data_IF_314819702942
#
_entry.id   IF_314819702942
#
_cell.length_a   1.000
_cell.length_b   1.000
_cell.length_c   1.000
_cell.angle_alpha   90.00
_cell.angle_beta   90.00
_cell.angle_gamma   90.00
#
_symmetry.space_group_name_H-M   'P 1'
#
loop_
_entity.id
_entity.type
_entity.pdbx_description
1 polymer ?
#
# COMPACT_ATOMS: atom_id res chain seq x y z
N UNK A 1 -0.48 44.05 9.32
CA UNK A 1 -1.30 43.36 8.59
C UNK A 1 -2.82 42.42 9.14
N UNK A 2 -4.34 43.26 8.97
CA UNK A 2 -5.19 42.98 9.67
C UNK A 2 -5.44 41.36 9.74
N UNK A 3 -5.44 41.14 11.23
CA UNK A 3 -5.39 39.92 11.62
C UNK A 3 -7.06 39.47 11.68
N UNK A 4 -7.69 40.50 11.51
CA UNK A 4 -9.63 39.88 11.19
C UNK A 4 -10.31 40.05 9.64
N UNK A 5 -9.17 39.88 8.92
CA UNK A 5 -9.41 39.73 7.32
C UNK A 5 -9.89 38.01 7.28
N UNK A 6 -11.04 38.05 6.93
CA UNK A 6 -11.92 36.71 6.60
C UNK A 6 -11.61 36.07 5.82
N UNK A 7 -10.77 36.92 4.71
CA UNK A 7 -10.19 36.03 3.81
C UNK A 7 -8.70 35.67 3.72
N UNK A 8 -8.13 35.54 4.75
CA UNK A 8 -6.56 35.37 4.94
C UNK A 8 -6.83 33.45 5.63
N UNK A 9 -8.71 33.31 6.18
CA UNK A 9 -8.38 32.14 6.14
C UNK A 9 -9.42 31.23 5.36
N UNK A 10 -9.04 31.85 3.85
CA UNK A 10 -9.68 30.91 2.84
C UNK A 10 -8.70 30.55 1.59
N UNK A 11 -8.92 29.66 1.21
CA UNK A 11 -7.72 29.12 -0.26
C UNK A 11 -8.54 28.60 -1.18
N UNK A 12 -8.52 29.24 -2.30
CA UNK A 12 -9.19 29.49 -3.40
C UNK A 12 -8.46 28.55 -4.25
N UNK A 13 -9.71 28.25 -5.03
CA UNK A 13 -8.94 26.82 -6.11
C UNK A 13 -9.57 27.15 -7.79
N UNK A 14 -10.57 28.54 -7.18
CA UNK A 14 -11.69 28.83 -8.88
C UNK A 14 -11.61 30.09 -8.92
N UNK A 15 -12.48 30.60 -9.50
CA UNK A 15 -13.41 31.91 -9.60
C UNK A 15 -14.46 32.26 -9.53
N UNK A 16 -15.29 31.22 -9.16
CA UNK A 16 -16.49 30.90 -8.49
C UNK A 16 -16.59 31.84 -6.91
N UNK A 17 -18.09 32.49 -7.05
CA UNK A 17 -18.00 32.60 -5.53
C UNK A 17 -17.44 31.63 -4.20
N UNK A 18 -18.10 30.33 -4.56
CA UNK A 18 -17.86 29.59 -3.50
C UNK A 18 -16.63 28.42 -3.77
N UNK A 19 -15.73 28.85 -4.64
CA UNK A 19 -14.57 28.27 -5.03
C UNK A 19 -13.94 28.60 -4.28
N UNK A 20 -13.64 27.72 -2.81
CA UNK A 20 -12.75 28.51 -1.84
C UNK A 20 -12.87 27.19 -0.69
N UNK A 21 -11.68 26.82 -0.41
CA UNK A 21 -11.74 25.78 1.29
C UNK A 21 -11.52 27.27 2.65
N UNK A 22 -12.05 26.46 3.82
CA UNK A 22 -11.90 27.26 4.63
C UNK A 22 -10.68 26.53 5.33
N UNK A 23 -9.86 27.54 5.83
CA UNK A 23 -8.36 27.22 6.17
C UNK A 23 -8.18 27.80 7.84
N UNK A 24 -7.86 26.60 8.64
CA UNK A 24 -7.49 26.87 9.92
C UNK A 24 -6.02 27.11 9.97
N UNK A 25 -5.64 27.76 10.85
CA UNK A 25 -4.43 28.42 11.54
C UNK A 25 -3.85 29.90 10.47
N UNK A 26 -2.66 29.91 10.44
CA UNK A 26 -1.92 31.16 10.09
C UNK A 26 -2.27 31.80 8.40
N UNK A 27 -1.69 33.08 8.30
CA UNK A 27 -1.40 33.12 6.94
C UNK A 27 -0.22 32.07 5.77
N UNK A 28 0.73 31.59 6.66
CA UNK A 28 1.47 30.52 6.56
C UNK A 28 1.32 29.27 5.99
N UNK A 29 0.18 28.98 6.51
CA UNK A 29 -0.58 27.41 6.36
C UNK A 29 -1.57 28.19 5.18
N UNK A 30 -1.89 29.01 5.19
CA UNK A 30 -2.79 29.37 3.56
C UNK A 30 -1.92 29.40 2.30
N UNK A 31 -1.24 30.41 2.92
CA UNK A 31 0.12 30.19 1.48
C UNK A 31 0.75 28.36 0.95
N UNK A 32 0.81 27.47 2.30
CA UNK A 32 1.34 26.55 2.19
C UNK A 32 0.11 25.62 1.29
N UNK A 33 -1.31 26.04 1.70
CA UNK A 33 -1.80 25.07 1.09
C UNK A 33 -2.32 25.49 -0.31
N UNK A 34 -2.21 26.63 -0.52
CA UNK A 34 -2.50 27.39 -1.70
C UNK A 34 -1.54 27.06 -2.90
N UNK A 35 -0.38 26.53 -2.63
CA UNK A 35 0.81 25.91 -3.58
C UNK A 35 -0.39 24.32 -4.54
N UNK A 36 -0.71 23.68 -3.09
CA UNK A 36 -1.53 22.36 -3.55
C UNK A 36 -2.78 23.04 -4.09
N UNK A 37 -3.60 23.95 -3.47
CA UNK A 37 -5.15 24.38 -4.59
C UNK A 37 -4.83 24.95 -5.86
N UNK A 38 -3.86 25.92 -6.02
CA UNK A 38 -2.89 25.87 -7.44
C UNK A 38 -2.98 24.61 -8.51
N UNK A 39 -2.26 23.42 -7.81
CA UNK A 39 -1.99 22.23 -8.64
C UNK A 39 -3.39 21.56 -9.10
N UNK A 40 -4.33 21.40 -8.33
CA UNK A 40 -5.57 21.27 -7.85
C UNK A 40 -6.50 21.88 -9.17
N UNK A 41 -6.32 23.10 -9.24
CA UNK A 41 -6.98 24.08 -10.16
C UNK A 41 -6.83 23.61 -11.47
N UNK A 42 -5.99 22.95 -12.05
CA UNK A 42 -5.46 22.38 -13.15
C UNK A 42 -6.07 20.67 -13.71
N UNK A 43 -6.84 20.52 -12.67
CA UNK A 43 -7.74 19.43 -13.35
C UNK A 43 -8.95 19.57 -13.24
N UNK A 44 -9.93 19.82 -14.49
CA UNK A 44 -11.36 20.43 -14.53
C UNK A 44 -11.86 18.88 -13.70
N UNK A 45 -11.33 17.74 -13.97
CA UNK A 45 -12.74 17.22 -13.24
C UNK A 45 -12.37 16.63 -11.66
N UNK A 46 -11.38 17.10 -11.26
CA UNK A 46 -11.20 17.43 -9.16
C UNK A 46 -11.87 18.54 -9.16
N UNK A 47 -12.02 19.57 -9.41
CA UNK A 47 -12.77 20.57 -9.79
C UNK A 47 -14.42 20.32 -9.40
N UNK A 48 -14.26 19.47 -10.87
CA UNK A 48 -15.69 18.78 -10.41
C UNK A 48 -16.25 18.23 -9.41
N UNK A 49 -15.85 17.49 -8.66
CA UNK A 49 -16.03 16.51 -7.54
C UNK A 49 -15.71 17.54 -6.32
N UNK A 50 -14.98 18.55 -5.82
CA UNK A 50 -14.82 19.50 -4.96
C UNK A 50 -15.88 20.23 -5.07
N UNK A 51 -16.27 20.52 -6.23
CA UNK A 51 -18.09 21.86 -6.16
C UNK A 51 -18.91 21.03 -5.90
N UNK A 52 -18.94 19.67 -6.58
CA UNK A 52 -20.27 18.93 -6.05
C UNK A 52 -20.57 19.09 -4.40
N UNK A 53 -19.91 19.38 -3.89
CA UNK A 53 -20.16 19.54 -2.38
C UNK A 53 -20.29 20.50 -1.81
N UNK A 54 -21.34 21.18 -0.98
CA UNK A 54 -21.66 22.62 -1.05
C UNK A 54 -20.38 22.85 -0.01
N UNK A 55 -20.29 24.32 -0.30
CA UNK A 55 -19.39 24.97 0.54
C UNK A 55 -19.04 24.77 1.95
N UNK A 56 -20.44 25.10 2.45
CA UNK A 56 -20.88 24.83 3.86
C UNK A 56 -20.24 23.52 4.54
N UNK A 57 -20.90 22.74 3.64
CA UNK A 57 -20.12 21.21 4.27
C UNK A 57 -18.34 20.90 3.70
N UNK A 58 -17.68 21.64 3.10
CA UNK A 58 -16.40 21.26 2.66
C UNK A 58 -15.96 20.81 4.18
N UNK A 59 -14.60 20.40 4.09
CA UNK A 59 -13.75 20.44 5.03
C UNK A 59 -13.21 21.23 5.48
N UNK A 60 -12.51 21.61 6.39
CA UNK A 60 -11.63 22.65 6.49
C UNK A 60 -9.82 22.06 6.41
N UNK A 61 -9.51 23.09 5.54
CA UNK A 61 -7.93 22.74 5.50
C UNK A 61 -7.20 23.05 6.92
N UNK A 62 -6.33 21.85 6.89
CA UNK A 62 -4.88 22.31 8.00
C UNK A 62 -3.64 21.52 7.28
N UNK A 63 -2.86 22.46 8.12
CA UNK A 63 -1.27 22.18 7.99
C UNK A 63 -0.60 22.30 9.13
N UNK A 64 -0.06 20.71 8.83
CA UNK A 64 0.99 20.33 10.38
C UNK A 64 1.74 19.64 9.55
N UNK A 65 2.61 19.53 10.54
CA UNK A 65 3.97 18.88 10.72
C UNK A 65 3.96 17.37 10.92
N UNK A 66 3.62 16.27 10.16
CA UNK A 66 3.18 15.16 10.40
C UNK A 66 4.48 14.29 10.56
N UNK A 67 4.54 13.67 12.08
CA UNK A 67 5.49 12.55 12.13
C UNK A 67 5.09 11.26 11.72
N UNK A 68 5.91 10.27 12.02
CA UNK A 68 6.03 8.68 11.30
C UNK A 68 5.72 8.54 9.67
N UNK A 69 6.29 9.36 9.11
CA UNK A 69 5.70 9.23 7.58
C UNK A 69 4.54 9.61 7.05
N UNK A 70 3.67 9.79 7.30
CA UNK A 70 2.40 10.57 7.21
C UNK A 70 2.46 11.66 6.32
N UNK A 71 1.71 11.58 5.51
CA UNK A 71 1.53 12.88 4.30
C UNK A 71 0.36 13.68 4.15
N UNK A 72 -0.89 13.01 4.96
CA UNK A 72 -2.18 13.54 5.30
C UNK A 72 -2.79 12.76 5.95
N UNK A 73 -4.07 13.29 6.46
CA UNK A 73 -5.63 12.61 6.95
C UNK A 73 -6.87 13.10 6.81
N UNK A 74 -7.91 12.80 6.21
CA UNK A 74 -8.66 13.13 6.55
C UNK A 74 -9.30 13.10 8.35
N UNK A 75 -9.96 13.64 9.24
CA UNK A 75 -10.58 13.75 10.53
C UNK A 75 -11.91 14.35 10.94
N UNK A 76 -13.07 12.69 10.89
CA UNK A 76 -14.10 13.27 10.54
C UNK A 76 -14.56 13.82 11.94
N UNK A 77 -13.76 13.93 12.87
CA UNK A 77 -14.41 14.19 14.23
C UNK A 77 -14.65 15.45 14.80
N UNK A 78 -13.98 16.49 13.50
CA UNK A 78 -13.80 18.13 12.86
C UNK A 78 -14.06 18.63 11.65
N UNK A 79 -14.18 17.39 10.91
CA UNK A 79 -14.31 17.76 9.58
C UNK A 79 -13.31 18.39 8.72
N UNK A 80 -12.10 17.88 8.75
CA UNK A 80 -11.00 18.76 8.37
C UNK A 80 -9.82 17.43 7.68
N UNK A 81 -9.32 17.95 6.11
CA UNK A 81 -8.38 17.53 5.79
C UNK A 81 -7.31 18.32 6.18
N UNK A 82 -6.16 17.15 6.97
CA UNK A 82 -4.72 17.90 7.52
C UNK A 82 -3.54 17.49 6.74
N UNK A 83 -2.76 18.09 5.53
CA UNK A 83 -2.16 17.91 5.06
C UNK A 83 -0.78 18.02 5.54
N UNK A 84 0.55 16.95 5.43
CA UNK A 84 1.65 17.28 6.07
C UNK A 84 2.50 18.37 5.50
N UNK A 85 3.12 19.28 6.52
CA UNK A 85 3.91 20.41 6.14
C UNK A 85 5.37 19.46 5.32
N UNK A 86 5.59 18.28 5.64
CA UNK A 86 7.04 16.83 5.61
C UNK A 86 6.58 16.95 4.03
N UNK A 87 5.39 16.93 3.45
CA UNK A 87 4.81 16.19 1.72
C UNK A 87 5.24 17.20 1.01
N UNK A 88 5.52 19.06 1.35
CA UNK A 88 5.78 19.80 -0.05
C UNK A 88 4.28 19.94 -0.34
N UNK A 89 4.15 21.33 -1.01
CA UNK A 89 3.17 21.51 -2.05
C UNK A 89 3.57 21.23 -3.92
N UNK A 90 2.73 21.02 -4.50
CA UNK A 90 2.79 20.77 -5.58
C UNK A 90 1.83 19.81 -6.45
N UNK A 91 2.39 18.85 -7.03
CA UNK A 91 1.35 17.89 -7.45
C UNK A 91 1.17 16.45 -6.97
N UNK A 92 2.04 16.49 -6.18
CA UNK A 92 2.38 15.39 -5.04
C UNK A 92 1.34 15.46 -3.70
N UNK A 93 1.21 16.77 -3.35
CA UNK A 93 0.58 17.50 -2.27
C UNK A 93 -0.88 17.78 -2.85
N UNK A 94 -1.42 17.98 -4.04
CA UNK A 94 -2.93 17.89 -4.96
C UNK A 94 -3.24 16.66 -5.16
N UNK A 95 -2.70 15.55 -5.31
CA UNK A 95 -2.82 14.22 -5.61
C UNK A 95 -3.40 13.37 -4.09
N UNK A 96 -2.59 13.73 -3.17
CA UNK A 96 -2.80 13.44 -1.84
C UNK A 96 -3.61 14.07 -1.16
N UNK A 97 -4.19 15.20 -1.66
CA UNK A 97 -5.57 16.29 -1.37
C UNK A 97 -6.61 14.94 -1.91
N UNK A 98 -6.69 14.94 -3.03
CA UNK A 98 -7.72 14.18 -3.68
C UNK A 98 -7.92 12.80 -2.77
N UNK A 99 -6.91 12.33 -2.06
CA UNK A 99 -7.05 11.27 -1.32
C UNK A 99 -7.88 11.31 -0.34
N UNK A 100 -7.37 12.20 0.55
CA UNK A 100 -8.10 12.53 1.80
C UNK A 100 -9.41 12.96 1.46
N UNK A 101 -9.56 13.90 0.87
CA UNK A 101 -10.38 14.35 0.20
C UNK A 101 -11.89 13.42 -0.12
N UNK A 102 -11.49 12.15 -0.51
CA UNK A 102 -12.41 11.00 -0.88
C UNK A 102 -12.58 10.28 0.16
N UNK A 103 -11.66 10.70 1.69
CA UNK A 103 -12.21 9.76 2.49
C UNK A 103 -13.24 10.80 3.33
N UNK A 104 -13.31 12.38 2.86
CA UNK A 104 -14.15 13.04 3.39
C UNK A 104 -15.95 12.52 2.79
N UNK A 105 -15.61 12.18 1.07
CA UNK A 105 -16.90 11.97 0.81
C UNK A 105 -17.65 10.61 1.46
N UNK A 106 -16.54 9.43 1.28
CA UNK A 106 -16.77 8.40 1.99
C UNK A 106 -17.84 8.22 3.71
N UNK A 107 -17.29 9.68 4.18
CA UNK A 107 -17.57 9.59 5.71
C UNK A 107 -19.30 10.45 5.61
N UNK A 108 -19.07 11.07 4.29
CA UNK A 108 -21.02 11.38 4.27
C UNK A 108 -22.18 10.44 4.04
N UNK A 109 -21.22 9.27 3.43
CA UNK A 109 -22.72 8.03 2.91
C UNK A 109 -22.42 7.05 3.77
N UNK A 110 -21.13 6.80 4.59
CA UNK A 110 -21.28 5.53 5.78
C UNK A 110 -19.59 5.70 6.02
N UNK A 111 -19.62 4.54 7.07
CA UNK A 111 -18.18 4.42 8.12
C UNK A 111 -17.78 2.89 7.62
N UNK A 112 -16.44 3.21 7.09
CA UNK A 112 -15.67 1.99 6.69
C UNK A 112 -14.73 1.38 7.84
N UNK A 113 -14.49 2.26 8.29
CA UNK A 113 -13.73 2.22 9.78
C UNK A 113 -14.16 1.18 11.18
N UNK A 114 -13.03 0.65 12.01
CA UNK A 114 -14.06 0.30 12.78
C UNK A 114 -15.46 -0.52 12.76
N UNK A 115 -15.61 -1.19 11.76
CA UNK A 115 -17.39 -2.07 11.32
C UNK A 115 -17.11 -3.10 12.37
N UNK A 116 -18.51 -3.18 13.17
CA UNK A 116 -18.76 -4.67 13.85
C UNK A 116 -18.74 -6.18 13.10
N UNK A 117 -17.27 -6.70 12.69
CA UNK A 117 -17.23 -7.78 12.24
C UNK A 117 -16.21 -8.46 12.20
N UNK A 118 -15.57 -10.30 12.04
CA UNK A 118 -14.46 -10.54 12.43
C UNK A 118 -13.44 -9.93 11.80
N UNK A 119 -12.03 -9.44 12.08
CA UNK A 119 -10.78 -8.95 11.66
C UNK A 119 -10.79 -9.33 10.18
N UNK A 120 -10.33 -10.30 9.13
CA UNK A 120 -10.13 -10.67 7.93
C UNK A 120 -11.47 -9.61 7.69
N UNK A 121 -12.42 -9.46 7.78
CA UNK A 121 -13.58 -8.63 7.28
C UNK A 121 -13.72 -7.22 7.39
N UNK A 122 -12.87 -6.88 8.71
CA UNK A 122 -12.53 -5.81 9.33
C UNK A 122 -11.26 -4.82 8.18
N UNK A 123 -10.70 -6.19 8.01
CA UNK A 123 -9.21 -5.42 7.06
C UNK A 123 -9.58 -5.56 5.77
N UNK A 124 -10.39 -6.63 5.31
CA UNK A 124 -10.74 -6.20 4.15
C UNK A 124 -11.91 -4.89 3.68
N UNK A 125 -12.68 -4.27 4.52
CA UNK A 125 -13.35 -3.04 3.92
C UNK A 125 -12.64 -2.13 4.49
N UNK A 126 -11.60 -2.06 5.43
CA UNK A 126 -10.57 -0.70 5.78
C UNK A 126 -9.32 -1.21 4.10
N UNK A 127 -9.14 -1.52 3.40
CA UNK A 127 -8.27 -1.97 2.51
C UNK A 127 -9.22 -1.44 0.90
N UNK A 128 -10.74 -2.12 0.82
CA UNK A 128 -11.53 -1.05 0.38
C UNK A 128 -11.29 0.25 0.17
N UNK A 129 -11.36 0.89 1.47
CA UNK A 129 -11.75 2.40 1.62
C UNK A 129 -10.39 3.01 1.23
N UNK A 130 -9.07 2.44 2.17
CA UNK A 130 -7.55 3.33 1.38
C UNK A 130 -7.73 3.10 -0.21
N UNK A 131 -7.68 1.68 -0.60
CA UNK A 131 -7.67 1.54 -1.82
C UNK A 131 -8.39 2.34 -3.00
N UNK A 132 -10.02 2.82 -2.73
CA UNK A 132 -10.78 3.84 -3.28
C UNK A 132 -10.27 5.00 -3.50
N UNK A 133 -9.88 5.80 -1.89
CA UNK A 133 -9.30 6.54 -1.82
C UNK A 133 -7.64 7.29 -2.56
N UNK A 134 -7.08 5.89 -3.10
CA UNK A 134 -5.81 6.38 -3.71
C UNK A 134 -6.20 6.29 -4.73
N UNK A 135 -6.85 5.24 -5.27
CA UNK A 135 -7.48 5.69 -6.71
C UNK A 135 -8.16 7.36 -7.20
N UNK A 136 -8.60 7.73 -6.42
CA UNK A 136 -8.96 9.22 -6.78
C UNK A 136 -7.86 10.34 -6.64
N UNK A 137 -6.79 9.92 -6.08
CA UNK A 137 -5.41 10.01 -6.20
C UNK A 137 -4.91 9.85 -7.68
N UNK A 138 -5.21 8.58 -7.97
CA UNK A 138 -4.33 8.10 -9.11
C UNK A 138 -5.62 9.17 -10.72
N UNK A 139 -6.50 8.79 -10.35
CA UNK A 139 -7.80 9.95 -10.99
C UNK A 139 -7.16 11.50 -11.60
N UNK A 140 -7.04 11.84 -10.72
CA UNK A 140 -6.16 13.50 -10.77
C UNK A 140 -4.88 13.25 -11.51
N UNK A 141 -3.78 12.53 -11.21
CA UNK A 141 -2.78 12.45 -11.88
C UNK A 141 -2.88 11.95 -13.36
N UNK A 142 -3.70 11.20 -13.64
CA UNK A 142 -4.39 10.85 -15.21
C UNK A 142 -4.64 11.92 -15.90
N UNK A 143 -5.56 12.91 -14.94
CA UNK A 143 -6.23 14.36 -15.60
C UNK A 143 -5.12 15.10 -15.88
N UNK A 144 -3.63 15.32 -15.34
CA UNK A 144 -3.22 16.37 -15.39
C UNK A 144 -2.07 15.29 -16.12
N UNK A 145 -1.78 14.68 -16.33
CA UNK A 145 -0.47 13.64 -16.77
C UNK A 145 0.14 14.44 -18.44
N UNK A 146 -0.85 15.17 -19.15
CA UNK A 146 -0.30 15.85 -20.04
C UNK A 146 0.30 17.17 -19.85
N UNK A 147 0.53 17.58 -18.77
CA UNK A 147 1.14 19.19 -18.26
C UNK A 147 3.01 18.85 -18.09
N UNK A 148 3.25 19.74 -19.10
CA UNK A 148 5.02 19.32 -18.49
C UNK A 148 5.58 19.40 -16.83
N UNK A 149 5.33 20.11 -16.21
CA UNK A 149 5.24 20.57 -14.70
C UNK A 149 4.69 19.08 -13.94
N UNK A 150 3.78 18.48 -14.45
CA UNK A 150 3.52 17.16 -13.22
C UNK A 150 3.74 16.17 -13.82
N UNK A 151 4.61 16.58 -14.87
CA UNK A 151 5.45 14.82 -15.39
C UNK A 151 6.49 14.05 -14.41
N UNK A 152 7.40 14.93 -13.63
CA UNK A 152 8.29 14.86 -12.58
C UNK A 152 7.53 13.96 -11.26
N UNK A 153 6.02 14.36 -11.15
CA UNK A 153 5.36 13.69 -9.92
C UNK A 153 4.43 12.23 -10.90
N UNK A 154 4.14 12.52 -12.11
CA UNK A 154 3.73 11.55 -12.98
C UNK A 154 4.38 9.83 -13.19
N UNK A 155 6.24 10.29 -12.87
CA UNK A 155 6.92 9.70 -13.26
C UNK A 155 7.17 8.74 -11.89
N UNK A 156 7.28 9.86 -11.14
CA UNK A 156 7.47 8.92 -9.38
C UNK A 156 5.71 8.35 -9.20
N UNK A 157 5.20 8.10 -9.16
CA UNK A 157 4.03 7.73 -9.09
C UNK A 157 4.20 6.55 -9.90
N UNK A 158 4.07 6.47 -11.21
CA UNK A 158 4.15 5.79 -12.41
C UNK A 158 5.52 4.18 -11.29
N UNK A 159 6.62 4.91 -11.34
CA UNK A 159 8.16 3.87 -10.68
C UNK A 159 7.41 3.50 -9.12
N UNK A 160 6.44 4.09 -8.63
CA UNK A 160 6.69 3.61 -7.64
C UNK A 160 5.30 2.77 -6.77
N UNK A 161 4.20 3.51 -6.92
CA UNK A 161 3.03 3.06 -6.72
C UNK A 161 2.46 1.78 -8.05
N UNK A 162 2.37 0.92 -7.60
CA UNK A 162 2.03 -0.42 -8.53
C UNK A 162 0.45 -0.24 -8.96
N UNK A 163 -0.45 0.32 -7.96
CA UNK A 163 -2.08 1.13 -8.26
C UNK A 163 -1.94 1.68 -9.35
N UNK A 164 -1.34 2.82 -9.33
CA UNK A 164 -1.44 4.02 -10.32
C UNK A 164 -1.36 2.99 -11.62
N UNK A 165 0.29 2.29 -11.20
CA UNK A 165 0.73 1.93 -12.87
C UNK A 165 -0.65 1.05 -13.49
N UNK A 166 -1.32 0.23 -12.85
CA UNK A 166 -1.87 -0.90 -13.08
C UNK A 166 -3.64 0.37 -13.87
N UNK A 167 -3.74 1.00 -12.94
CA UNK A 167 -4.87 2.26 -13.39
C UNK A 167 -4.36 2.77 -14.72
N UNK A 168 -3.52 3.13 -14.99
CA UNK A 168 -3.07 3.81 -15.87
C UNK A 168 -2.73 2.89 -17.40
N UNK A 169 -2.27 1.77 -16.93
CA UNK A 169 -2.29 0.80 -18.02
C UNK A 169 -4.22 0.63 -18.49
N UNK A 170 -5.28 0.30 -17.59
CA UNK A 170 -6.70 0.00 -17.66
C UNK A 170 -6.67 1.14 -18.65
N UNK A 171 -6.62 2.41 -17.76
CA UNK A 171 -7.24 3.78 -18.93
C UNK A 171 -6.51 3.99 -20.18
N UNK A 172 -5.00 3.44 -20.56
CA UNK A 172 -4.17 3.57 -22.10
C UNK A 172 -5.05 2.15 -22.76
N UNK A 173 -5.07 1.05 -22.07
CA UNK A 173 -6.36 0.24 -23.04
C UNK A 173 -7.62 0.73 -23.12
N UNK A 174 -8.57 1.71 -22.52
CA UNK A 174 -9.56 1.86 -23.05
C UNK A 174 -10.51 1.31 -22.58
N UNK A 175 -10.13 0.47 -21.30
CA UNK A 175 -11.03 0.33 -20.45
C UNK A 175 -12.06 1.07 -19.45
N UNK A 176 -13.39 0.15 -19.51
CA UNK A 176 -14.22 1.60 -18.79
C UNK A 176 -14.04 1.93 -17.51
N UNK A 177 -14.42 3.05 -17.13
CA UNK A 177 -13.71 3.68 -15.70
C UNK A 177 -14.03 2.58 -14.42
N UNK A 178 -14.89 1.59 -14.71
CA UNK A 178 -15.27 0.72 -13.39
C UNK A 178 -14.40 -0.62 -13.49
N UNK A 179 -13.58 -0.80 -14.62
CA UNK A 179 -12.47 -1.53 -14.51
C UNK A 179 -11.38 -0.97 -14.55
N UNK A 180 -11.49 0.71 -14.96
CA UNK A 180 -9.37 1.32 -14.66
C UNK A 180 -9.77 1.43 -12.79
N UNK A 181 -11.15 1.76 -12.29
CA UNK A 181 -10.90 1.91 -11.04
C UNK A 181 -10.52 0.54 -10.36
N UNK A 182 -11.39 -0.70 -10.74
CA UNK A 182 -10.88 -1.92 -10.03
C UNK A 182 -9.35 -2.39 -10.20
N UNK A 183 -8.84 -2.14 -11.57
CA UNK A 183 -7.57 -2.30 -11.80
C UNK A 183 -6.48 -1.67 -10.51
N UNK A 184 -6.79 0.24 -10.37
CA UNK A 184 -5.99 0.37 -9.66
C UNK A 184 -6.05 0.32 -7.85
N UNK A 185 -7.71 -0.20 -7.50
CA UNK A 185 -7.79 -0.46 -6.15
C UNK A 185 -7.14 -2.27 -5.89
N UNK A 186 -6.95 -3.36 -7.13
CA UNK A 186 -6.43 -4.40 -6.77
C UNK A 186 -4.78 -4.14 -7.04
N UNK A 187 -3.98 -3.20 -7.70
CA UNK A 187 -2.61 -2.75 -7.55
C UNK A 187 -2.11 -2.23 -6.33
N UNK A 188 -2.76 -1.27 -5.74
CA UNK A 188 -3.04 -0.80 -4.39
C UNK A 188 -3.14 -2.10 -3.33
N UNK A 189 -4.00 -2.49 -3.45
CA UNK A 189 -4.32 -3.82 -2.77
C UNK A 189 -3.00 -4.61 -2.79
N UNK A 190 -2.61 -5.38 -3.44
CA UNK A 190 -1.15 -6.25 -3.87
C UNK A 190 0.21 -5.62 -2.92
N UNK A 191 0.20 -4.80 -2.68
CA UNK A 191 1.22 -3.81 -1.22
C UNK A 191 1.25 -4.85 0.14
N UNK A 192 2.10 -6.02 -0.12
CA UNK A 192 2.48 -6.36 0.84
C UNK A 192 2.66 -5.51 1.86
N UNK A 193 3.63 -4.57 2.16
CA UNK A 193 4.34 -3.74 2.97
C UNK A 193 3.08 -2.81 3.68
N UNK A 194 2.38 -2.04 2.85
CA UNK A 194 0.83 -1.34 3.11
C UNK A 194 0.12 -2.15 3.83
N UNK A 195 -0.07 -3.61 3.45
CA UNK A 195 -1.08 -4.39 4.20
C UNK A 195 -0.59 -4.18 5.30
N UNK A 196 0.78 -5.03 5.67
CA UNK A 196 1.15 -4.81 7.21
C UNK A 196 1.21 -3.51 8.11
N UNK A 197 1.64 -2.73 7.43
CA UNK A 197 1.64 -1.56 8.00
C UNK A 197 0.47 -1.01 8.44
N UNK A 198 -0.92 -0.74 7.45
CA UNK A 198 -1.98 -0.46 8.10
C UNK A 198 -2.99 -1.66 8.67
N UNK A 199 -2.59 -2.52 8.99
CA UNK A 199 -2.91 -3.93 9.76
C UNK A 199 -2.48 -3.28 11.25
N UNK A 200 -0.82 -3.20 11.33
CA UNK A 200 -0.85 -2.98 13.13
C UNK A 200 -0.99 -1.19 13.07
N UNK A 201 -1.36 -0.56 12.17
CA UNK A 201 -1.74 0.67 12.66
C UNK A 201 -3.52 1.26 13.04
N UNK A 202 -4.43 0.24 12.71
CA UNK A 202 -5.52 0.19 12.73
C UNK A 202 -5.74 -0.90 13.75
N UNK A 203 -5.19 -2.20 13.29
CA UNK A 203 -5.36 -2.48 14.76
C UNK A 203 -4.36 -2.57 15.90
N UNK A 204 -4.27 -1.78 16.78
CA UNK A 204 -3.18 -1.36 18.13
C UNK A 204 -3.57 -2.48 18.62
N UNK A 205 -4.53 -2.67 19.19
CA UNK A 205 -4.95 -3.39 20.60
C UNK A 205 -4.30 -5.16 20.07
N UNK A 206 -4.96 -5.80 19.01
CA UNK A 206 -4.51 -7.16 18.96
C UNK A 206 -2.55 -7.20 18.31
N UNK A 207 -2.26 -5.70 17.66
CA UNK A 207 -0.88 -5.72 17.62
C UNK A 207 0.00 -5.21 18.43
N UNK A 208 -0.22 -4.63 19.42
CA UNK A 208 0.17 -3.34 20.35
C UNK A 208 1.63 -4.05 20.58
N UNK A 209 2.73 -3.31 20.40
CA UNK A 209 3.81 -3.30 20.94
C UNK A 209 4.14 -3.21 22.40
N UNK A 210 3.28 -3.27 23.01
CA UNK A 210 3.28 -3.01 24.26
C UNK A 210 3.01 -4.53 24.90
N UNK A 211 3.60 -4.76 26.73
CA UNK A 211 3.61 -5.69 27.17
C UNK A 211 2.46 -6.55 27.56
N UNK A 212 1.54 -6.00 27.67
CA UNK A 212 0.60 -6.92 28.20
C UNK A 212 -0.07 -7.99 27.01
N UNK A 213 -0.51 -6.96 25.90
CA UNK A 213 -0.69 -8.19 24.80
C UNK A 213 0.01 -9.76 25.07
N UNK A 214 1.62 -9.10 24.59
CA UNK A 214 2.78 -10.11 24.76
C UNK A 214 2.38 -11.42 25.65
N UNK A 215 2.31 -10.98 27.10
CA UNK A 215 1.79 -11.51 28.45
C UNK A 215 0.46 -12.74 27.96
N UNK A 216 -0.50 -12.09 27.48
CA UNK A 216 -1.88 -12.93 27.03
C UNK A 216 -1.37 -13.78 26.04
N UNK A 217 -0.50 -13.52 25.03
CA UNK A 217 -0.30 -14.88 23.71
C UNK A 217 0.90 -15.69 24.20
N UNK A 218 1.67 -15.30 25.57
CA UNK A 218 2.95 -15.93 26.11
C UNK A 218 2.19 -17.03 27.72
N UNK A 219 0.89 -17.08 27.48
CA UNK A 219 -0.18 -17.34 29.07
C UNK A 219 -0.15 -19.37 28.36
N UNK A 220 0.62 -19.67 29.85
CA UNK A 220 0.33 -21.71 29.45
C UNK A 220 -0.48 -21.73 30.21
N UNK A 221 -1.79 -22.50 30.05
CA UNK A 221 -2.84 -23.27 30.66
C UNK A 221 -2.16 -23.99 31.82
N UNK A 222 -1.64 -25.19 31.25
CA UNK A 222 -0.78 -25.74 32.55
C UNK A 222 -0.72 -25.66 33.66
N UNK A 223 -0.02 -23.90 33.73
CA UNK A 223 0.37 -23.48 34.70
C UNK A 223 -0.31 -22.36 35.69
N UNK A 224 -1.86 -22.46 35.22
CA UNK A 224 -2.43 -21.57 35.94
C UNK A 224 -4.13 -22.60 36.33
N UNK A 225 -4.96 -20.98 37.33
CA UNK A 225 -5.80 -22.18 37.60
C UNK A 225 -7.12 -21.97 36.44
N UNK A 226 -8.44 -22.62 36.33
CA UNK A 226 -9.33 -22.42 35.40
C UNK A 226 -9.95 -21.60 35.28
N UNK A 227 -10.20 -20.44 36.42
CA UNK A 227 -10.54 -18.88 36.56
C UNK A 227 -9.69 -18.19 35.33
N UNK A 228 -8.17 -18.15 36.16
CA UNK A 228 -6.94 -17.53 35.54
C UNK A 228 -7.45 -18.03 34.12
N UNK A 229 -7.29 -19.25 33.31
CA UNK A 229 -7.76 -19.46 31.99
C UNK A 229 -8.79 -18.71 30.90
N UNK A 230 -9.83 -19.40 31.97
CA UNK A 230 -11.03 -17.80 31.38
C UNK A 230 -11.32 -17.00 31.37
N UNK A 231 -10.47 -16.02 31.87
CA UNK A 231 -10.27 -14.83 32.49
C UNK A 231 -9.14 -14.92 30.52
N UNK A 232 -7.95 -15.16 30.58
CA UNK A 232 -6.82 -15.14 29.78
C UNK A 232 -7.85 -15.26 28.26
N UNK A 233 -8.64 -16.49 28.09
CA UNK A 233 -9.59 -16.64 27.01
C UNK A 233 -10.70 -15.60 26.36
N UNK A 234 -11.74 -14.96 27.97
CA UNK A 234 -12.02 -13.39 27.42
C UNK A 234 -11.52 -12.45 27.24
N UNK A 235 -10.34 -12.10 27.88
CA UNK A 235 -9.62 -11.59 27.03
C UNK A 235 -9.09 -11.34 25.43
N UNK A 236 -8.14 -12.18 24.88
CA UNK A 236 -7.50 -12.42 23.80
C UNK A 236 -9.14 -12.45 22.85
N UNK A 237 -10.65 -13.18 22.94
CA UNK A 237 -11.68 -13.30 22.39
C UNK A 237 -12.18 -11.41 21.70
N UNK A 238 -11.77 -10.83 23.73
CA UNK A 238 -11.60 -9.44 23.36
C UNK A 238 -10.81 -8.47 22.24
N UNK A 239 -9.95 -9.23 22.13
CA UNK A 239 -8.52 -8.55 21.25
C UNK A 239 -9.32 -8.76 19.57
N UNK A 240 -10.31 -9.95 19.65
CA UNK A 240 -10.43 -9.91 17.98
C UNK A 240 -11.61 -9.80 18.28
N UNK A 241 -12.54 -8.65 17.11
CA UNK A 241 -13.96 -8.57 16.92
C UNK A 241 -14.55 -9.42 16.26
N UNK A 242 -15.74 -9.98 16.18
CA UNK A 242 -16.27 -11.28 15.92
C UNK A 242 -18.21 -10.26 15.79
N UNK A 243 -17.96 -11.10 14.34
CA UNK A 243 -19.56 -10.53 13.62
C UNK A 243 -19.93 -11.21 12.58
N UNK A 244 -20.88 -11.24 11.93
CA UNK A 244 -21.14 -11.75 10.41
C UNK A 244 -20.22 -11.13 9.01
N UNK A 245 -19.68 -11.57 8.46
CA UNK A 245 -19.31 -11.37 7.01
C UNK A 245 -19.94 -10.10 6.81
N UNK A 246 -18.85 -8.88 5.77
CA UNK A 246 -19.32 -7.92 5.49
C UNK A 246 -20.18 -8.35 4.21
N UNK A 247 -21.37 -7.41 3.92
CA UNK A 247 -21.45 -7.06 2.24
C UNK A 247 -20.58 -6.80 1.62
N UNK A 248 -19.69 -7.15 0.90
CA UNK A 248 -18.64 -6.60 -0.15
C UNK A 248 -19.25 -5.56 -1.19
N UNK A 249 -20.12 -5.82 -1.18
CA UNK A 249 -21.20 -4.64 -2.98
C UNK A 249 -21.38 -3.80 -2.18
N UNK A 250 -21.95 -4.02 -0.82
CA UNK A 250 -22.89 -2.50 0.09
C UNK A 250 -21.25 -1.77 0.17
N UNK A 251 -20.26 -2.23 0.38
CA UNK A 251 -18.81 -1.63 0.97
C UNK A 251 -18.64 -0.85 -0.34
N UNK A 252 -18.06 -1.87 -1.23
CA UNK A 252 -17.38 -1.16 -2.51
C UNK A 252 -17.88 -0.17 -3.18
N UNK A 253 -19.39 -0.35 -3.21
CA UNK A 253 -20.25 0.84 -3.54
C UNK A 253 -20.55 2.04 -2.73
N UNK A 254 -20.68 1.78 -1.67
CA UNK A 254 -19.93 2.74 -0.41
C UNK A 254 -18.69 4.06 -0.43
N UNK A 255 -17.93 3.02 -0.37
CA UNK A 255 -16.42 3.63 -0.73
C UNK A 255 -15.93 4.01 -1.55
N UNK A 256 -16.58 3.69 -3.05
CA UNK A 256 -16.23 4.25 -4.02
C UNK A 256 -17.12 5.58 -4.77
N UNK A 257 -17.51 6.39 -3.88
CA UNK A 257 -18.52 7.28 -3.80
C UNK A 257 -17.96 8.36 -4.68
N UNK A 258 -18.20 8.31 -5.80
CA UNK A 258 -18.07 9.20 -7.13
C UNK A 258 -16.70 9.40 -7.76
N UNK A 259 -16.38 7.76 -7.94
CA UNK A 259 -15.39 7.72 -8.85
C UNK A 259 -15.49 7.04 -9.92
N UNK A 260 -16.51 6.27 -10.25
CA UNK A 260 -17.13 5.87 -11.61
C UNK A 260 -18.25 6.55 -11.90
N UNK A 261 -18.75 6.81 -13.08
CA UNK A 261 -20.27 6.80 -13.42
C UNK A 261 -21.22 6.00 -13.71
N UNK A 262 -20.80 4.42 -13.72
CA UNK A 262 -21.61 3.41 -13.54
C UNK A 262 -20.70 2.21 -12.79
N UNK A 263 -21.57 1.72 -11.71
CA UNK A 263 -21.19 0.48 -10.82
C UNK A 263 -20.71 -0.84 -11.65
N UNK A 264 -19.76 -0.94 -11.39
CA UNK A 264 -19.77 -2.75 -11.60
C UNK A 264 -21.29 -3.60 -11.95
N UNK A 265 -21.36 -4.61 -12.29
CA UNK A 265 -22.44 -5.69 -11.42
C UNK A 265 -22.14 -6.38 -10.34
N UNK A 266 -23.22 -6.46 -9.37
CA UNK A 266 -22.88 -7.31 -7.75
C UNK A 266 -22.25 -8.38 -7.81
N UNK A 267 -21.89 -9.60 -8.96
CA UNK A 267 -21.73 -11.02 -9.01
C UNK A 267 -20.11 -10.22 -9.13
N UNK A 268 -20.25 -9.04 -10.14
CA UNK A 268 -18.31 -9.16 -10.24
C UNK A 268 -17.48 -8.37 -9.08
N UNK A 269 -18.42 -7.67 -8.56
CA UNK A 269 -18.13 -6.79 -7.14
C UNK A 269 -17.79 -7.48 -6.41
N UNK A 270 -18.30 -8.85 -5.77
CA UNK A 270 -18.28 -10.04 -4.75
C UNK A 270 -17.01 -10.87 -5.22
N UNK A 271 -17.08 -11.08 -6.69
CA UNK A 271 -15.89 -12.01 -7.41
C UNK A 271 -14.51 -11.17 -6.82
N UNK A 272 -14.49 -9.88 -7.42
CA UNK A 272 -13.39 -9.42 -7.30
C UNK A 272 -12.64 -8.86 -6.26
N UNK A 273 -13.33 -8.40 -4.71
CA UNK A 273 -13.48 -8.08 -3.73
C UNK A 273 -13.00 -9.53 -2.75
N UNK A 274 -12.78 -10.49 -3.55
CA UNK A 274 -12.88 -11.52 -2.40
C UNK A 274 -11.77 -12.55 -3.31
N UNK A 275 -11.42 -11.90 -4.39
CA UNK A 275 -9.88 -12.66 -4.86
C UNK A 275 -9.20 -12.60 -4.55
N UNK A 276 -8.13 -13.29 -4.20
CA UNK A 276 -6.66 -13.38 -3.30
C UNK A 276 -5.79 -12.46 -4.20
N UNK A 277 -6.05 -12.10 -5.62
CA UNK A 277 -5.01 -10.24 -5.24
C UNK A 277 -5.91 -9.31 -4.31
N UNK A 278 -7.01 -9.51 -3.80
CA UNK A 278 -7.52 -8.35 -3.18
C UNK A 278 -7.51 -8.72 -1.63
N UNK A 279 -8.43 -9.79 -1.14
CA UNK A 279 -8.93 -10.19 -0.38
C UNK A 279 -7.58 -11.11 0.97
N UNK A 280 -6.65 -10.76 0.58
CA UNK A 280 -5.76 -11.61 1.21
C UNK A 280 -5.35 -10.96 2.76
N UNK A 281 -5.00 -11.75 4.01
CA UNK A 281 -4.49 -11.33 4.97
C UNK A 281 -3.00 -11.08 4.98
N UNK A 282 -2.33 -10.43 5.53
CA UNK A 282 -1.19 -10.31 5.92
C UNK A 282 -0.10 -11.28 6.57
N UNK A 283 0.71 -11.75 6.32
CA UNK A 283 1.62 -13.15 7.33
C UNK A 283 1.47 -12.54 8.43
N UNK A 284 1.65 -11.34 8.98
CA UNK A 284 1.62 -10.82 10.41
C UNK A 284 0.41 -10.99 11.23
N UNK A 285 -0.61 -11.05 10.59
CA UNK A 285 -2.27 -10.62 10.80
C UNK A 285 -2.42 -12.52 11.01
N UNK A 286 -2.21 -13.41 10.50
CA UNK A 286 -2.37 -14.75 9.88
C UNK A 286 -1.68 -15.41 11.33
N UNK A 287 -0.50 -14.96 11.65
CA UNK A 287 0.62 -15.70 12.96
C UNK A 287 -0.14 -15.29 14.10
N UNK A 288 -0.67 -14.24 14.18
CA UNK A 288 -1.37 -13.42 15.22
C UNK A 288 -2.30 -14.13 15.64
N UNK A 289 -3.77 -14.51 14.36
CA UNK A 289 -4.52 -14.86 14.36
C UNK A 289 -4.51 -16.42 14.56
N UNK A 290 -3.22 -17.23 14.38
CA UNK A 290 -3.41 -18.75 14.26
C UNK A 290 -3.01 -19.06 15.81
N UNK A 291 -1.85 -17.63 16.49
CA UNK A 291 -1.19 -18.00 17.58
C UNK A 291 -2.68 -17.93 18.60
N UNK A 292 -3.95 -17.18 18.46
CA UNK A 292 -5.13 -16.65 19.68
C UNK A 292 -5.07 -17.96 19.45
N UNK A 293 -6.05 -18.33 18.37
CA UNK A 293 -6.84 -19.48 18.22
C UNK A 293 -5.77 -20.70 18.78
N UNK A 294 -4.57 -21.17 18.75
CA UNK A 294 -4.06 -22.44 19.38
C UNK A 294 -4.30 -22.04 20.97
N UNK A 295 -4.43 -21.01 21.33
CA UNK A 295 -3.76 -20.74 22.90
C UNK A 295 -5.74 -20.50 23.49
N UNK A 296 -6.59 -20.22 22.77
CA UNK A 296 -7.74 -20.33 22.75
C UNK A 296 -8.03 -22.45 22.90
N UNK A 297 -7.68 -22.88 21.68
CA UNK A 297 -7.92 -24.59 22.12
C UNK A 297 -6.93 -25.19 23.14
N UNK A 298 -5.93 -24.62 23.63
CA UNK A 298 -4.94 -24.89 24.70
C UNK A 298 -5.96 -25.06 26.22
N UNK A 299 -6.82 -23.89 26.43
CA UNK A 299 -7.54 -23.13 27.36
C UNK A 299 -9.13 -23.92 27.41
N UNK A 300 -9.37 -25.29 26.48
CA UNK A 300 -10.44 -26.17 26.09
C UNK A 300 -11.82 -25.23 25.78
N UNK A 301 -11.99 -24.05 25.07
CA UNK A 301 -12.84 -23.15 24.67
C UNK A 301 -12.61 -22.86 23.42
N UNK A 302 -12.80 -23.68 22.15
CA UNK A 302 -13.14 -22.69 21.15
C UNK A 302 -14.21 -22.32 20.86
N UNK A 303 -14.80 -21.50 20.60
CA UNK A 303 -15.85 -20.95 19.96
C UNK A 303 -15.24 -20.79 18.52
N UNK A 304 -15.83 -21.04 17.38
CA UNK A 304 -14.93 -21.02 15.86
C UNK A 304 -14.72 -20.07 15.18
N UNK A 305 -14.50 -18.76 15.99
CA UNK A 305 -14.76 -17.16 15.05
C UNK A 305 -13.40 -16.80 14.92
N UNK A 306 -12.11 -17.42 15.50
CA UNK A 306 -10.98 -17.12 15.27
C UNK A 306 -9.97 -17.22 14.00
N UNK A 307 -10.74 -18.11 13.53
CA UNK A 307 -10.18 -19.29 12.39
C UNK A 307 -9.64 -18.05 10.48
N UNK A 308 -8.61 -17.94 10.75
CA UNK A 308 -8.18 -17.59 9.17
C UNK A 308 -7.73 -18.63 8.04
N UNK A 309 -8.78 -19.18 8.21
CA UNK A 309 -8.42 -21.10 7.30
C UNK A 309 -9.56 -20.49 5.76
N UNK A 310 -9.14 -21.05 5.01
CA UNK A 310 -9.95 -20.52 3.96
C UNK A 310 -9.34 -18.86 3.06
N UNK A 311 -8.43 -17.91 3.70
CA UNK A 311 -8.17 -16.78 2.85
C UNK A 311 -6.84 -16.97 2.73
N UNK A 312 -6.76 -16.05 1.55
CA UNK A 312 -5.56 -15.73 0.98
C UNK A 312 -4.19 -15.08 1.77
N UNK A 313 -3.05 -16.12 1.99
CA UNK A 313 -2.34 -14.85 2.58
C UNK A 313 -0.77 -14.76 1.95
N UNK A 314 -0.52 -13.00 2.20
CA UNK A 314 0.29 -12.76 1.50
C UNK A 314 1.37 -12.58 2.49
N UNK A 315 2.41 -13.00 1.81
CA UNK A 315 3.71 -13.17 2.75
C UNK A 315 5.05 -12.11 2.14
N UNK A 316 6.01 -11.96 2.59
CA UNK A 316 7.26 -11.39 1.82
C UNK A 316 7.57 -11.90 0.69
N UNK A 317 7.54 -13.54 0.42
CA UNK A 317 7.96 -13.94 -0.78
C UNK A 317 7.14 -14.85 -1.50
N UNK A 318 5.72 -13.51 -1.75
CA UNK A 318 4.74 -14.59 -2.11
C UNK A 318 3.39 -14.68 -1.84
N UNK A 319 2.25 -14.24 -2.50
CA UNK A 319 0.88 -15.24 -2.33
C UNK A 319 0.93 -16.58 -2.29
N UNK A 320 -0.22 -17.12 -1.21
CA UNK A 320 -0.33 -18.13 -0.58
C UNK A 320 -1.83 -18.05 -0.56
N UNK A 321 -2.42 -19.29 -1.39
CA UNK A 321 -3.96 -19.02 -1.83
C UNK A 321 -4.87 -19.95 -0.44
N UNK A 322 -4.38 -20.01 0.43
CA UNK A 322 -4.95 -20.43 1.70
C UNK A 322 -3.64 -20.23 2.91
N UNK A 323 -4.27 -20.57 3.94
CA UNK A 323 -3.09 -20.70 5.26
C UNK A 323 -2.85 -21.98 5.00
N UNK A 324 -3.12 -23.11 5.17
CA UNK A 324 -2.71 -24.12 5.27
C UNK A 324 -1.30 -24.46 4.01
N UNK A 325 -1.11 -23.48 2.76
CA UNK A 325 -0.28 -23.55 2.06
C UNK A 325 0.82 -22.39 2.88
N UNK A 326 0.63 -21.67 3.60
CA UNK A 326 1.31 -20.71 4.12
C UNK A 326 1.97 -21.38 4.94
N UNK A 327 1.33 -22.35 6.07
CA UNK A 327 1.52 -22.92 7.03
C UNK A 327 2.63 -24.02 6.88
N UNK A 328 2.59 -24.64 5.38
CA UNK A 328 3.73 -25.79 5.07
C UNK A 328 5.20 -25.04 4.58
N UNK A 329 4.69 -24.06 3.82
CA UNK A 329 5.96 -23.12 3.48
C UNK A 329 6.99 -22.76 5.02
N UNK A 330 6.48 -22.27 6.21
CA UNK A 330 7.57 -21.82 7.46
C UNK A 330 7.15 -23.24 8.37
N UNK A 331 6.86 -24.07 7.82
CA UNK A 331 7.15 -25.67 8.83
C UNK A 331 8.31 -25.98 8.20
N UNK A 332 9.48 -26.17 9.13
CA UNK A 332 10.55 -26.75 8.59
C UNK A 332 10.01 -28.52 8.55
N UNK A 333 10.96 -28.73 7.35
CA UNK A 333 10.14 -30.19 6.95
C UNK A 333 10.88 -31.42 8.43
N UNK A 334 9.54 -32.18 7.93
CA UNK A 334 9.91 -32.90 9.50
C UNK A 334 11.24 -33.87 9.56
N UNK A 335 12.14 -34.27 10.46
CA UNK A 335 13.20 -34.41 10.49
C UNK A 335 13.47 -36.09 9.77
N UNK A 336 14.39 -36.05 8.76
CA UNK A 336 14.59 -37.31 8.58
C UNK A 336 14.48 -38.85 9.26
N UNK A 337 14.47 -39.53 9.01
CA UNK A 337 13.16 -40.60 9.54
C UNK A 337 14.87 -41.83 10.04
N UNK A 338 15.00 -41.69 11.07
CA UNK A 338 16.08 -42.55 11.64
C UNK A 338 15.52 -43.79 11.53
N UNK A 339 16.54 -44.60 11.13
CA UNK A 339 16.59 -46.34 11.32
C UNK A 339 16.54 -46.94 12.71
N UNK A 340 16.38 -48.32 13.48
CA UNK A 340 16.23 -48.68 14.56
C UNK A 340 18.03 -48.14 15.27
N UNK A 341 18.88 -47.98 14.39
CA UNK A 341 20.00 -47.77 15.20
C UNK A 341 20.43 -46.58 14.98
N UNK A 342 19.33 -45.21 15.09
CA UNK A 342 20.08 -43.47 14.89
C UNK A 342 20.57 -43.12 14.11
N UNK A 343 20.74 -43.83 12.90
CA UNK A 343 20.87 -43.38 11.30
C UNK A 343 20.13 -42.53 10.83
N UNK A 344 20.03 -41.14 10.83
CA UNK A 344 19.73 -40.49 9.87
C UNK A 344 19.39 -41.21 8.55
N UNK A 345 18.10 -41.60 7.83
CA UNK A 345 17.62 -41.96 6.66
C UNK A 345 17.69 -40.31 5.81
N UNK A 346 18.32 -40.50 4.64
CA UNK A 346 17.66 -39.44 3.60
C UNK A 346 16.13 -39.37 2.88
N UNK A 347 16.01 -38.37 2.77
CA UNK A 347 14.38 -37.98 2.26
C UNK A 347 13.74 -39.05 1.18
N UNK A 348 12.98 -39.53 1.28
CA UNK A 348 12.32 -39.97 -0.31
C UNK A 348 12.58 -39.44 -1.38
N UNK A 349 13.62 -39.83 -2.57
CA UNK A 349 13.36 -38.99 -3.37
C UNK A 349 12.51 -39.23 -4.16
N UNK A 350 11.14 -38.95 -4.97
CA UNK A 350 10.45 -39.19 -5.72
C UNK A 350 10.83 -39.88 -7.00
N UNK A 351 10.80 -41.42 -6.85
CA UNK A 351 10.48 -41.96 -7.96
C UNK A 351 11.62 -42.97 -8.94
N UNK A 352 12.61 -41.96 -8.97
CA UNK A 352 14.16 -42.10 -10.16
C UNK A 352 15.26 -42.62 -9.06
N UNK A 353 15.42 -44.19 -9.23
CA UNK A 353 16.67 -44.18 -8.31
C UNK A 353 18.00 -43.91 -9.49
N UNK A 354 18.54 -42.67 -9.10
CA UNK A 354 20.07 -42.72 -9.59
C UNK A 354 20.65 -43.78 -9.36
N UNK A 355 21.72 -44.16 -10.20
CA UNK A 355 22.73 -45.34 -9.90
C UNK A 355 23.39 -44.89 -8.89
N UNK A 356 24.41 -45.75 -7.53
CA UNK A 356 25.58 -45.26 -6.47
C UNK A 356 26.78 -44.82 -7.43
N UNK A 357 27.09 -44.16 -6.84
CA UNK A 357 28.32 -43.30 -7.23
C UNK A 357 29.25 -44.52 -7.23
N UNK A 358 30.63 -44.24 -8.38
CA UNK A 358 31.71 -45.20 -8.59
C UNK A 358 32.69 -45.25 -7.20
N UNK A 359 32.67 -46.71 -7.08
CA UNK A 359 33.43 -46.30 -5.75
C UNK A 359 35.12 -47.08 -6.22
N UNK A 360 35.99 -46.90 -5.90
CA UNK A 360 37.14 -47.28 -6.18
C UNK A 360 37.45 -48.78 -5.57
N UNK A 361 38.63 -49.43 -6.24
CA UNK A 361 39.12 -50.94 -5.68
C UNK A 361 38.88 -51.18 -4.19
N UNK A 362 38.51 -50.44 -3.25
CA UNK A 362 38.83 -50.42 -1.72
C UNK A 362 37.13 -50.22 -1.16
N UNK A 363 36.19 -50.32 -2.00
CA UNK A 363 34.81 -49.46 -2.01
C UNK A 363 34.81 -48.27 -1.29
N UNK A 364 35.65 -47.18 -1.87
CA UNK A 364 35.73 -45.76 -0.88
C UNK A 364 35.25 -45.31 -1.82
N UNK A 365 33.51 -44.39 -2.09
CA UNK A 365 33.34 -43.24 -2.85
C UNK A 365 34.23 -42.61 -3.51
N UNK A 366 34.26 -42.32 -4.92
CA UNK A 366 35.05 -41.42 -5.70
C UNK A 366 34.77 -40.13 -5.50
N UNK A 367 35.18 -38.89 -5.59
CA UNK A 367 34.88 -37.70 -5.22
C UNK A 367 34.15 -37.57 -6.45
N UNK A 368 33.51 -36.45 -6.54
CA UNK A 368 32.62 -36.48 -8.11
C UNK A 368 33.54 -35.35 -9.00
N UNK A 369 33.80 -35.46 -10.06
CA UNK A 369 34.38 -34.56 -10.73
C UNK A 369 34.15 -33.40 -10.75
N UNK A 370 35.19 -32.85 -9.97
CA UNK A 370 34.97 -31.23 -10.63
C UNK A 370 35.22 -30.90 -11.55
N UNK A 371 34.55 -29.49 -12.31
CA UNK A 371 34.68 -29.39 -13.28
C UNK A 371 35.73 -28.34 -13.22
N UNK A 372 36.76 -28.20 -14.20
CA UNK A 372 38.23 -27.57 -14.01
C UNK A 372 37.66 -25.97 -13.76
N UNK A 373 38.93 -25.11 -13.28
CA UNK A 373 38.40 -23.86 -13.57
C UNK A 373 38.64 -22.92 -14.66
N UNK A 374 39.28 -23.65 -15.85
CA UNK A 374 38.77 -23.59 -17.30
C UNK A 374 37.24 -23.91 -17.95
N UNK A 375 37.19 -24.64 -17.57
CA UNK A 375 35.65 -24.47 -17.80
C UNK A 375 34.33 -23.59 -17.15
N UNK A 376 34.89 -23.39 -15.94
CA UNK A 376 34.15 -22.11 -15.63
C UNK A 376 34.14 -20.93 -15.94
N UNK A 377 36.03 -20.65 -16.39
CA UNK A 377 36.47 -19.38 -17.15
C UNK A 377 35.80 -19.23 -18.67
N UNK A 378 35.40 -20.10 -18.98
CA UNK A 378 35.11 -20.33 -20.71
C UNK A 378 33.54 -20.32 -20.36
N UNK A 379 32.91 -20.10 -19.67
CA UNK A 379 31.27 -20.24 -19.61
C UNK A 379 31.15 -18.39 -19.01
N UNK A 380 32.15 -18.01 -18.42
CA UNK A 380 32.42 -16.77 -17.90
C UNK A 380 33.02 -15.28 -18.92
N UNK A 381 32.99 -16.23 -20.16
CA UNK A 381 33.41 -15.26 -21.51
C UNK A 381 32.26 -14.25 -21.41
N UNK A 382 32.41 -13.17 -21.89
CA UNK A 382 31.75 -11.38 -22.41
C UNK A 382 30.86 -12.18 -23.48
N UNK A 383 29.70 -11.95 -23.61
CA UNK A 383 28.64 -11.62 -24.71
C UNK A 383 29.69 -10.42 -24.99
N UNK A 384 29.90 -10.67 -26.35
CA UNK A 384 30.33 -9.22 -26.90
C UNK A 384 29.06 -8.75 -27.55
N UNK A 385 28.81 -7.52 -26.82
CA UNK A 385 27.79 -6.68 -26.82
C UNK A 385 27.73 -5.56 -26.35
N UNK A 386 28.20 -5.41 -25.14
CA UNK A 386 28.00 -4.28 -24.38
C UNK A 386 28.62 -3.27 -24.14
N UNK A 387 30.17 -3.58 -24.45
CA UNK A 387 31.33 -2.29 -24.52
C UNK A 387 31.60 -2.00 -25.97
N UNK A 388 30.99 -2.39 -27.01
CA UNK A 388 30.72 -2.02 -28.20
C UNK A 388 29.19 -1.06 -28.37
N UNK A 389 28.34 -1.26 -27.99
CA UNK A 389 27.51 0.09 -27.44
C UNK A 389 28.15 1.34 -26.66
N UNK A 390 28.98 1.56 -26.09
CA UNK A 390 29.21 2.58 -25.04
C UNK A 390 30.24 3.14 -26.00
N UNK A 391 30.71 2.96 -26.56
CA UNK A 391 32.31 3.73 -27.63
C UNK A 391 31.67 4.04 -28.81
N UNK A 392 29.98 3.48 -29.32
CA UNK A 392 29.65 4.41 -30.38
C UNK A 392 29.23 5.70 -30.32
N UNK A 393 28.74 6.30 -28.52
CA UNK A 393 27.76 7.46 -28.23
C UNK A 393 29.37 8.48 -27.84
N UNK A 394 30.22 8.00 -27.65
CA UNK A 394 31.06 9.26 -27.21
C UNK A 394 32.60 9.43 -28.11
N UNK A 395 31.99 9.39 -29.36
CA UNK A 395 32.64 10.09 -30.34
C UNK A 395 32.20 10.90 -31.66
N UNK A 396 31.66 11.91 -31.76
CA UNK A 396 31.93 12.78 -33.13
C UNK A 396 31.06 13.94 -32.25
N UNK A 397 32.16 14.67 -31.64
CA UNK A 397 32.24 16.36 -31.61
C UNK A 397 33.00 16.77 -32.78
N UNK A 398 32.51 17.74 -34.00
CA UNK A 398 33.16 18.51 -34.62
C UNK A 398 33.69 19.50 -33.55
N UNK A 399 35.30 20.12 -33.66
CA UNK A 399 35.36 21.49 -33.13
C UNK A 399 34.76 22.58 -33.77
N UNK A 400 34.01 23.54 -33.73
CA UNK A 400 33.95 24.69 -33.62
C UNK A 400 34.34 25.42 -34.98
N UNK A 401 33.76 26.80 -35.52
CA UNK A 401 34.08 27.82 -35.11
C UNK A 401 33.31 29.24 -34.53
N UNK A 402 33.93 29.55 -33.63
CA UNK A 402 33.18 31.59 -32.84
C UNK A 402 32.85 32.54 -33.33
N UNK A 403 32.25 33.13 -33.48
CA UNK A 403 31.98 34.40 -34.07
C UNK A 403 30.64 35.36 -32.93
N UNK A 404 31.62 35.99 -32.03
CA UNK A 404 31.49 37.47 -31.44
C UNK A 404 29.80 37.09 -30.83
N UNK A 405 30.00 38.18 -29.79
CA UNK A 405 30.06 39.01 -29.15
C UNK A 405 29.22 40.41 -29.70
N UNK A 406 28.83 40.46 -29.56
CA UNK A 406 27.69 42.28 -29.25
C UNK A 406 26.74 41.63 -28.02
N UNK A 407 26.43 42.99 -27.16
CA UNK A 407 25.16 42.64 -26.15
C UNK A 407 25.58 42.19 -24.91
N UNK A 408 26.77 42.96 -24.00
CA UNK A 408 27.02 43.20 -22.89
C UNK A 408 27.48 44.20 -22.96
N UNK A 409 26.80 45.18 -22.69
CA UNK A 409 27.66 46.80 -22.54
C UNK A 409 26.30 47.82 -23.43
N UNK A 410 25.48 47.72 -21.84
CA UNK A 410 24.77 49.10 -22.11
C UNK A 410 23.96 48.69 -20.80
N UNK A 411 23.78 49.93 -20.32
CA UNK A 411 22.96 49.92 -18.71
C UNK A 411 23.49 49.75 -17.61
N UNK A 412 24.92 50.23 -17.40
CA UNK A 412 24.70 51.08 -16.09
C UNK A 412 25.97 52.04 -15.18
N UNK A 413 25.13 53.46 -14.78
CA UNK A 413 25.81 54.63 -15.32
C UNK A 413 25.13 55.37 -16.36
N UNK A 414 24.37 56.48 -16.46
CA UNK A 414 24.41 57.35 -14.97
C UNK A 414 23.16 58.03 -15.66
N UNK A 415 22.35 59.17 -14.91
CA UNK A 415 22.53 59.87 -13.44
C UNK A 415 21.53 61.22 -13.41
N UNK A 416 21.33 61.64 -12.22
CA UNK A 416 20.69 62.68 -11.61
C UNK A 416 20.19 63.87 -12.62
N UNK A 417 19.14 64.26 -12.50
CA UNK A 417 19.40 65.65 -12.29
C UNK A 417 17.38 65.92 -11.45
#
# INVERSE_FOLDING_TARGET
>A
SDENDANRHRVFFGKGADDYFNVAGTSEDAEFLAGTMECLAKSPKALEKIRSVPAAERPTLKSQMLSNGWGGFFCAGDNSVIMGKNCGNGFGSAGLFMHEFHHFKQSRVGNWMNVPTNLPDQMLVERMGEAAAEVANFQFFNDVRHLPEAKADFDVMTAHRPGFKDYIQAVDAGKDESECVLAGMRGYAANHYLADKYAKQYHTMPFSLEKDNKNLMDFKPSEHDGIAQMMNEMQIQALFPSGNDVDETAYFKMVTVGLMSELPPDDKIKREMRSDDFAYISDSTYKLMKSAQDQCEACGSLTAKLSPEGRAVLAPHGLYHDGAAYEKSITPPPPPPMNGNGVQMPPPIDGKVSPPPPVDENGKPLPPPMPSLQAKLAAMAPKQGLMSRLRAQTREKPVAPAKNAVAREMKRKGNSR
#
